data_IF_015948397052
#
_entry.id   IF_015948397052
#
_cell.length_a   1.000
_cell.length_b   1.000
_cell.length_c   1.000
_cell.angle_alpha   90.00
_cell.angle_beta   90.00
_cell.angle_gamma   90.00
#
_symmetry.space_group_name_H-M   'P 1'
#
loop_
_entity.id
_entity.type
_entity.pdbx_description
1 polymer ?
#
# COMPACT_ATOMS: atom_id res chain seq x y z
N UNK A 1 3.17 -2.76 20.08
CA UNK A 1 3.59 -3.11 19.00
C UNK A 1 2.40 -3.85 17.58
N UNK A 2 2.07 -3.75 16.76
CA UNK A 2 1.59 -4.41 16.29
C UNK A 2 1.96 -5.50 14.82
N UNK A 3 1.41 -6.64 14.87
CA UNK A 3 1.77 -7.42 13.73
C UNK A 3 0.68 -7.83 12.90
N UNK A 4 1.62 -7.45 11.41
CA UNK A 4 0.23 -7.31 10.27
C UNK A 4 1.25 -7.90 8.83
N UNK A 5 0.58 -8.30 8.04
CA UNK A 5 0.93 -8.73 7.16
C UNK A 5 0.93 -8.12 5.43
N UNK A 6 2.27 -8.18 5.21
CA UNK A 6 2.39 -6.96 3.78
C UNK A 6 3.02 -7.90 2.77
N UNK A 7 2.48 -8.02 1.62
CA UNK A 7 3.00 -8.79 0.73
C UNK A 7 3.83 -10.05 1.36
N UNK A 8 2.82 -10.61 1.85
CA UNK A 8 3.10 -11.87 2.24
C UNK A 8 4.19 -12.27 3.36
N UNK A 9 4.77 -11.00 3.97
CA UNK A 9 5.37 -11.39 4.75
C UNK A 9 5.10 -10.30 6.19
N UNK A 10 5.63 -11.55 7.54
CA UNK A 10 4.81 -9.97 8.57
C UNK A 10 5.40 -9.15 8.75
N UNK A 11 4.79 -7.90 9.74
CA UNK A 11 5.73 -6.86 9.66
C UNK A 11 5.02 -6.69 10.90
N UNK A 12 6.08 -5.88 11.64
CA UNK A 12 5.96 -5.39 13.46
C UNK A 12 5.77 -4.18 13.10
N UNK A 13 4.70 -3.05 13.36
CA UNK A 13 5.17 -1.21 13.41
C UNK A 13 4.60 -1.53 15.16
N UNK A 14 5.55 -0.32 15.57
CA UNK A 14 5.18 0.29 16.41
C UNK A 14 3.86 0.23 17.19
N UNK A 15 3.08 1.29 16.51
CA UNK A 15 1.94 1.21 16.62
C UNK A 15 1.05 1.37 15.08
N UNK A 16 -0.59 1.44 15.61
CA UNK A 16 -1.17 1.43 13.89
C UNK A 16 -0.64 2.75 13.52
N UNK A 17 -0.63 2.75 11.97
CA UNK A 17 0.04 3.84 10.89
C UNK A 17 -1.01 3.50 9.65
N UNK A 18 -1.24 5.16 9.76
CA UNK A 18 -1.62 5.47 8.63
C UNK A 18 -0.92 4.81 7.50
N UNK A 19 -1.74 4.78 6.40
CA UNK A 19 -1.44 3.87 5.43
C UNK A 19 -0.35 4.79 4.46
N UNK A 20 -1.08 6.10 4.18
CA UNK A 20 0.50 7.09 3.86
C UNK A 20 1.64 7.61 4.46
N UNK A 21 1.67 7.39 6.01
CA UNK A 21 2.47 7.40 6.60
C UNK A 21 3.21 6.04 6.52
N UNK A 22 3.08 5.22 5.73
CA UNK A 22 3.80 4.16 6.14
C UNK A 22 4.73 3.81 4.24
N UNK A 23 3.94 4.25 3.91
CA UNK A 23 4.48 4.38 2.39
C UNK A 23 5.33 5.57 1.84
N UNK A 24 5.63 6.24 2.97
CA UNK A 24 6.28 7.28 3.03
C UNK A 24 7.86 6.56 3.21
N UNK A 25 7.82 5.86 4.30
CA UNK A 25 8.66 5.29 5.26
C UNK A 25 9.49 4.35 4.52
N UNK A 26 8.30 3.66 3.22
CA UNK A 26 8.88 2.91 2.13
C UNK A 26 9.27 3.89 1.23
N UNK A 27 9.56 4.67 1.24
CA UNK A 27 10.30 5.70 0.18
C UNK A 27 9.44 5.39 -1.25
N UNK A 28 8.03 5.17 -1.26
CA UNK A 28 7.44 4.65 -2.22
C UNK A 28 6.27 5.86 -2.11
N UNK A 29 5.95 6.28 -3.89
CA UNK A 29 4.74 7.04 -4.06
C UNK A 29 4.06 6.70 -4.24
N UNK A 30 2.97 7.10 -3.73
CA UNK A 30 1.29 6.44 -3.11
C UNK A 30 0.62 6.67 -4.85
N UNK A 31 0.87 7.79 -5.47
CA UNK A 31 0.63 6.94 -7.23
C UNK A 31 1.27 6.35 -8.14
N UNK A 32 2.20 5.76 -7.34
CA UNK A 32 3.14 4.30 -8.37
C UNK A 32 2.79 3.27 -8.12
N UNK A 33 1.83 2.90 -7.14
CA UNK A 33 1.65 1.60 -6.59
C UNK A 33 -0.25 1.54 -6.23
N UNK A 34 -0.14 0.24 -6.48
CA UNK A 34 -1.87 0.24 -5.95
C UNK A 34 -1.61 -0.91 -4.90
N UNK A 35 -2.59 -0.41 -3.89
CA UNK A 35 -2.75 -1.60 -2.49
C UNK A 35 -4.01 -2.29 -2.08
N UNK A 36 -4.28 -3.30 -2.01
CA UNK A 36 -5.14 -3.87 -1.26
C UNK A 36 -5.36 -4.26 0.34
N UNK A 37 -6.45 -3.92 0.54
CA UNK A 37 -6.30 -4.12 2.51
C UNK A 37 -7.46 -4.74 2.55
N UNK A 38 -7.05 -5.99 3.33
CA UNK A 38 -8.04 -6.88 3.95
C UNK A 38 -8.82 -7.71 2.73
N UNK A 39 -7.97 -7.99 1.23
CA UNK A 39 -8.87 -8.15 0.05
C UNK A 39 -9.62 -7.91 -0.42
N UNK A 40 -9.95 -5.87 -0.22
CA UNK A 40 -10.39 -5.01 -0.82
C UNK A 40 -9.57 -4.08 -1.37
N UNK A 41 -9.79 -3.58 -2.88
CA UNK A 41 -8.93 -2.62 -3.31
C UNK A 41 -9.24 -1.52 -2.71
N UNK A 42 -8.06 -0.65 -2.84
CA UNK A 42 -8.28 0.86 -2.34
C UNK A 42 -8.13 1.82 -3.09
N UNK A 43 -8.98 2.79 -3.49
CA UNK A 43 -9.13 3.78 -4.18
C UNK A 43 -7.82 5.25 -3.63
N UNK A 44 -7.28 5.46 -4.17
CA UNK A 44 -6.05 6.71 -4.34
C UNK A 44 -6.66 7.37 -3.29
N UNK A 45 -8.02 8.00 -3.99
CA UNK A 45 -8.93 9.05 -2.89
C UNK A 45 -8.86 8.89 -1.39
N UNK A 46 -8.96 7.11 -1.30
CA UNK A 46 -9.28 7.42 0.25
C UNK A 46 -7.78 6.18 1.10
N UNK A 47 -6.66 6.68 0.31
CA UNK A 47 -5.47 6.40 0.87
C UNK A 47 -5.04 7.10 2.26
N UNK A 48 -5.78 7.98 2.38
CA UNK A 48 -5.76 8.55 3.71
C UNK A 48 -6.19 8.28 4.71
N UNK A 49 -7.51 7.19 4.76
CA UNK A 49 -8.07 7.39 5.70
C UNK A 49 -8.11 5.60 5.89
N UNK A 50 -7.03 5.28 4.96
CA UNK A 50 -6.65 4.26 5.96
C UNK A 50 -5.94 3.44 6.80
N UNK A 51 -5.68 2.96 7.91
CA UNK A 51 -5.02 2.87 9.35
C UNK A 51 -4.91 1.94 9.00
N UNK A 52 -3.65 0.85 9.38
CA UNK A 52 -2.71 -0.03 9.03
C UNK A 52 -2.58 -0.45 10.76
N UNK A 53 -3.89 -1.57 10.83
CA UNK A 53 -3.99 -2.47 12.14
C UNK A 53 -3.57 -3.69 12.67
N UNK A 54 -3.10 -4.10 13.70
CA UNK A 54 -3.08 -5.80 13.55
C UNK A 54 -4.03 -6.66 13.24
N UNK A 55 -3.25 -7.51 12.43
CA UNK A 55 -3.80 -8.42 12.09
C UNK A 55 -3.86 -8.24 10.75
N UNK A 56 -3.96 -6.87 10.27
CA UNK A 56 -4.04 -6.47 8.29
C UNK A 56 -3.45 -7.28 7.56
N UNK A 57 -4.11 -7.77 6.71
CA UNK A 57 -3.49 -8.21 5.03
C UNK A 57 -2.76 -7.21 3.87
N UNK A 58 -1.92 -6.66 3.83
CA UNK A 58 -2.01 -5.81 2.64
C UNK A 58 -1.23 -5.86 1.62
N UNK A 59 -1.78 -6.21 0.37
CA UNK A 59 -1.14 -6.08 -0.86
C UNK A 59 -0.40 -4.31 -1.48
N UNK A 60 1.01 -4.53 -1.28
CA UNK A 60 1.31 -3.05 -2.40
C UNK A 60 2.09 -3.60 -3.67
N UNK A 61 1.10 -3.03 -4.46
CA UNK A 61 2.22 -3.54 -6.19
C UNK A 61 2.52 -2.50 -6.74
N UNK A 62 4.01 -2.74 -7.26
CA UNK A 62 4.39 -0.97 -7.67
C UNK A 62 3.33 -1.51 -9.31
N UNK A 63 3.30 -0.40 -9.88
CA UNK A 63 3.00 -0.19 -10.76
C UNK A 63 4.00 0.24 -12.08
N UNK A 64 3.96 -0.69 -12.86
CA UNK A 64 4.94 -0.49 -13.98
C UNK A 64 4.55 0.23 -15.37
N UNK A 65 5.40 1.25 -15.77
CA UNK A 65 5.08 1.87 -17.21
C UNK A 65 4.14 2.75 -17.17
N UNK A 66 3.89 3.09 -16.85
CA UNK A 66 3.52 3.68 -16.89
C UNK A 66 2.58 3.91 -16.85
N UNK A 67 2.77 3.44 -16.99
CA UNK A 67 2.52 3.59 -17.60
C UNK A 67 1.78 3.57 -17.54
N UNK A 68 1.91 2.95 -17.64
CA UNK A 68 1.67 3.17 -17.96
C UNK A 68 1.74 3.30 -17.74
N UNK A 69 1.22 2.92 -18.16
CA UNK A 69 1.27 3.04 -18.23
C UNK A 69 0.65 4.01 -18.15
N UNK A 70 0.94 3.21 -18.52
CA UNK A 70 0.88 3.63 -18.80
C UNK A 70 0.41 4.00 -19.33
N UNK A 71 0.45 3.29 -19.94
CA UNK A 71 0.47 3.62 -20.37
C UNK A 71 0.38 2.96 -21.05
N UNK A 72 0.59 3.14 -21.52
CA UNK A 72 0.66 2.61 -21.80
C UNK A 72 0.74 2.17 -21.85
N UNK A 73 1.12 1.91 -22.18
CA UNK A 73 1.46 2.12 -22.81
C UNK A 73 1.99 2.36 -22.30
N UNK A 74 2.04 2.40 -23.07
CA UNK A 74 2.48 1.98 -23.56
C UNK A 74 2.18 1.92 -23.17
N UNK A 75 2.72 1.69 -23.57
CA UNK A 75 2.91 1.58 -23.51
C UNK A 75 2.56 1.68 -23.77
#
# INVERSE_FOLDING_TARGET
>A
MISLRINGRMVELERPTELLAYLAQLGVNPRAVAVEHNGAIVERSAYGNVTLQEGDTVEIVRMVGGGASEGPASP
#
